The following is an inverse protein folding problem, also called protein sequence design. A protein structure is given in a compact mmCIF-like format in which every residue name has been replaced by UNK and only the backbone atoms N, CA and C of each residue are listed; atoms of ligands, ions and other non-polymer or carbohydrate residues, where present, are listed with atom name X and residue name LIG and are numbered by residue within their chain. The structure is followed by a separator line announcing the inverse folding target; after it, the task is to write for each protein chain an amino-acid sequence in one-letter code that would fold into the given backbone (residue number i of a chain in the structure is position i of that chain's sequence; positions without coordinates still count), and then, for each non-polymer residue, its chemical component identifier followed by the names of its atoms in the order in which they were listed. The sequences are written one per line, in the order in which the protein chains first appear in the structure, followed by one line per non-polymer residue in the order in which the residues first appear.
data_IF_808632128840
#
_entry.id   IF_808632128840
#
_cell.length_a   1.000
_cell.length_b   1.000
_cell.length_c   1.000
_cell.angle_alpha   90.00
_cell.angle_beta   90.00
_cell.angle_gamma   90.00
#
_symmetry.space_group_name_H-M   'P 1'
#
loop_
_entity.id
_entity.type
_entity.pdbx_description
1 polymer ?
#
# COMPACT_ATOMS: atom_id res chain seq x y z
N UNK A 1 -16.22 9.41 -20.17
CA UNK A 1 -15.93 8.97 -18.47
C UNK A 1 -16.91 10.05 -18.57
N UNK A 2 -17.58 8.88 -17.02
CA UNK A 2 -18.84 9.79 -16.45
C UNK A 2 -18.14 10.54 -15.17
N UNK A 3 -17.99 12.17 -15.67
CA UNK A 3 -17.37 13.04 -14.06
C UNK A 3 -18.29 14.13 -14.23
N UNK A 4 -18.13 14.76 -12.82
CA UNK A 4 -18.86 15.76 -12.81
C UNK A 4 -17.76 17.41 -12.58
N UNK A 5 -18.12 18.31 -12.89
CA UNK A 5 -17.69 19.54 -12.94
C UNK A 5 -16.81 19.39 -11.51
N UNK A 6 -15.81 19.76 -10.84
CA UNK A 6 -15.19 20.63 -9.43
C UNK A 6 -16.00 21.48 -8.93
N UNK A 7 -16.24 22.26 -10.28
CA UNK A 7 -17.15 23.64 -9.63
C UNK A 7 -18.54 23.02 -9.02
N UNK A 8 -19.08 22.35 -9.60
CA UNK A 8 -20.50 21.35 -8.75
C UNK A 8 -20.55 20.85 -7.69
N UNK A 9 -18.72 20.13 -7.17
CA UNK A 9 -18.86 19.32 -6.17
C UNK A 9 -18.47 20.52 -5.05
N UNK A 10 -17.54 21.47 -5.81
CA UNK A 10 -17.59 22.85 -4.64
C UNK A 10 -18.93 23.15 -3.73
N UNK A 11 -19.85 23.67 -5.28
CA UNK A 11 -20.92 24.21 -4.71
C UNK A 11 -22.10 23.40 -3.77
N UNK A 12 -21.87 21.83 -4.03
CA UNK A 12 -22.91 21.19 -2.80
C UNK A 12 -21.84 20.18 -2.42
N UNK A 13 -20.66 20.62 -1.63
CA UNK A 13 -19.42 19.75 -1.22
C UNK A 13 -19.97 18.53 -0.43
N UNK A 14 -20.59 18.84 0.61
CA UNK A 14 -21.68 18.23 1.70
C UNK A 14 -22.20 17.38 0.89
N UNK A 15 -23.12 17.57 -0.03
CA UNK A 15 -23.61 16.34 -0.55
C UNK A 15 -22.68 15.08 -1.18
N UNK A 16 -21.36 15.87 -2.08
CA UNK A 16 -20.86 15.00 -2.94
C UNK A 16 -20.25 14.48 -1.47
N UNK A 17 -19.17 14.60 -0.74
CA UNK A 17 -18.74 13.95 0.41
C UNK A 17 -19.65 12.38 1.16
N UNK A 18 -20.97 13.01 1.17
CA UNK A 18 -22.16 11.99 2.21
C UNK A 18 -21.56 10.63 0.63
N UNK A 19 -21.78 11.43 -0.68
CA UNK A 19 -22.32 10.51 -1.59
C UNK A 19 -20.85 9.29 -1.88
N UNK A 20 -20.13 10.22 -1.84
CA UNK A 20 -18.33 9.10 -1.80
C UNK A 20 -18.75 8.37 -0.66
N UNK A 21 -18.37 8.57 0.45
CA UNK A 21 -18.39 7.92 1.78
C UNK A 21 -19.45 6.67 2.04
N UNK A 22 -20.83 7.07 1.60
CA UNK A 22 -21.43 6.68 1.43
C UNK A 22 -22.02 5.37 0.25
N UNK A 23 -22.08 5.69 -0.97
CA UNK A 23 -22.86 5.41 -2.35
C UNK A 23 -21.71 4.73 -2.76
N UNK A 24 -20.26 5.36 -3.36
CA UNK A 24 -19.85 5.50 -4.72
C UNK A 24 -18.83 5.88 -4.67
N UNK A 25 -17.17 5.51 -5.57
CA UNK A 25 -16.51 6.46 -5.64
C UNK A 25 -16.96 7.42 -7.08
N UNK A 26 -16.68 8.92 -6.67
CA UNK A 26 -17.41 10.02 -7.89
C UNK A 26 -16.00 10.81 -8.26
N UNK A 27 -15.74 10.70 -10.03
CA UNK A 27 -14.63 11.24 -10.81
C UNK A 27 -15.10 12.14 -11.16
N UNK A 28 -13.96 13.63 -11.04
CA UNK A 28 -14.18 14.91 -10.96
C UNK A 28 -13.31 15.48 -12.01
N UNK A 29 -14.04 16.58 -12.52
CA UNK A 29 -13.03 16.63 -13.88
C UNK A 29 -12.87 18.42 -13.30
N UNK A 30 -11.30 19.34 -13.21
CA UNK A 30 -11.16 20.28 -13.26
C UNK A 30 -10.37 20.49 -14.16
N UNK A 31 -11.43 21.57 -15.47
CA UNK A 31 -9.92 21.91 -16.29
C UNK A 31 -9.90 20.67 -17.31
N UNK A 32 -8.46 20.36 -17.38
CA UNK A 32 -7.99 19.68 -18.12
C UNK A 32 -7.63 18.12 -17.08
N UNK A 33 -8.09 18.32 -15.99
CA UNK A 33 -7.30 17.51 -15.31
C UNK A 33 -8.85 16.34 -14.61
N UNK A 34 -8.26 15.24 -13.90
CA UNK A 34 -9.43 14.20 -13.67
C UNK A 34 -8.89 13.77 -12.07
N UNK A 35 -9.71 13.48 -11.57
CA UNK A 35 -9.75 13.19 -9.81
C UNK A 35 -10.93 12.38 -9.51
N UNK A 36 -10.66 11.05 -8.69
CA UNK A 36 -11.28 10.64 -8.04
C UNK A 36 -11.95 10.70 -6.26
N UNK A 37 -12.55 10.89 -6.16
CA UNK A 37 -12.78 10.75 -4.64
C UNK A 37 -13.79 9.48 -4.45
N UNK A 38 -12.77 8.81 -3.46
CA UNK A 38 -13.16 7.59 -2.85
C UNK A 38 -13.24 7.49 -1.09
N UNK A 39 -13.91 6.47 -1.01
CA UNK A 39 -14.14 6.05 0.61
C UNK A 39 -12.53 5.42 1.05
N UNK A 40 -12.52 5.53 2.19
CA UNK A 40 -10.89 4.21 2.72
C UNK A 40 -11.58 3.08 2.76
N UNK A 41 -13.00 2.62 2.72
CA UNK A 41 -13.08 1.28 2.63
C UNK A 41 -13.14 0.64 0.86
N UNK A 42 -14.19 1.70 0.39
CA UNK A 42 -13.42 0.97 -1.02
C UNK A 42 -12.35 1.24 -2.07
N UNK A 43 -11.87 2.29 -1.25
CA UNK A 43 -10.01 2.18 -1.87
C UNK A 43 -9.31 1.13 -1.22
N UNK A 44 -9.53 0.19 0.00
CA UNK A 44 -8.87 -1.00 0.91
C UNK A 44 -9.17 -2.22 -0.46
N UNK A 45 -10.56 -2.13 -0.71
CA UNK A 45 -11.21 -2.76 -1.74
C UNK A 45 -10.23 -2.91 -3.13
N UNK A 46 -9.62 -2.07 -3.61
CA UNK A 46 -9.14 -1.87 -4.48
C UNK A 46 -7.57 -2.46 -4.18
N UNK A 47 -7.35 -2.92 -2.99
CA UNK A 47 -5.45 -3.39 -2.71
C UNK A 47 -5.85 -4.74 -2.09
N UNK A 48 -7.39 -4.95 -1.93
CA UNK A 48 -7.26 -6.60 -1.07
C UNK A 48 -6.49 -7.62 -1.90
N UNK A 49 -6.40 -7.58 -2.83
CA UNK A 49 -5.78 -8.78 -3.43
C UNK A 49 -4.58 -8.52 -3.72
N UNK A 50 -3.69 -6.98 -3.20
CA UNK A 50 -2.01 -6.98 -3.07
C UNK A 50 -1.39 -7.36 -2.51
N UNK A 51 -0.60 -8.33 -3.02
CA UNK A 51 0.64 -9.45 -2.40
C UNK A 51 1.47 -9.18 -2.11
N UNK A 52 2.63 -9.50 -0.78
CA UNK A 52 4.10 -8.49 -0.64
C UNK A 52 5.19 -10.40 -1.40
N UNK A 53 5.92 -10.92 -1.42
CA UNK A 53 6.65 -11.54 -1.78
C UNK A 53 7.85 -11.40 -1.15
N UNK A 54 8.01 -12.40 0.15
CA UNK A 54 9.11 -12.48 0.54
C UNK A 54 10.19 -14.01 0.33
N UNK A 55 11.49 -13.98 0.04
CA UNK A 55 12.20 -15.14 -0.06
C UNK A 55 12.92 -15.32 1.44
N UNK A 56 12.52 -16.49 1.96
CA UNK A 56 13.02 -17.13 3.54
C UNK A 56 14.42 -17.84 3.11
N UNK A 57 14.98 -17.91 3.97
CA UNK A 57 16.36 -18.35 4.24
C UNK A 57 15.95 -18.85 6.26
N UNK A 58 16.75 -19.89 6.48
CA UNK A 58 17.12 -20.55 7.52
C UNK A 58 18.53 -20.93 7.33
N UNK A 59 19.02 -19.69 8.25
CA UNK A 59 20.68 -19.87 9.10
C UNK A 59 21.26 -20.36 9.51
N UNK A 60 22.84 -20.76 9.65
CA UNK A 60 23.18 -22.11 10.42
C UNK A 60 22.91 -22.13 11.85
N UNK A 61 22.46 -20.90 12.30
CA UNK A 61 21.94 -20.64 13.33
C UNK A 61 20.70 -20.87 14.20
N UNK A 62 19.99 -21.04 13.54
CA UNK A 62 18.06 -21.55 13.17
C UNK A 62 17.45 -20.29 12.96
N UNK A 63 18.68 -19.01 12.98
CA UNK A 63 17.01 -17.60 12.61
C UNK A 63 16.70 -17.73 11.10
N UNK A 64 15.88 -16.80 10.98
CA UNK A 64 15.01 -16.78 9.78
C UNK A 64 15.57 -15.36 9.06
N UNK A 65 16.11 -15.55 7.92
CA UNK A 65 16.29 -14.29 6.98
C UNK A 65 14.94 -13.91 6.37
N UNK A 66 14.38 -12.89 6.14
CA UNK A 66 13.22 -12.46 5.05
C UNK A 66 13.55 -11.24 4.25
N UNK A 67 14.21 -11.28 2.53
CA UNK A 67 14.22 -10.82 2.03
C UNK A 67 12.99 -10.66 0.92
N UNK A 68 12.65 -9.18 1.37
CA UNK A 68 11.43 -8.52 0.57
C UNK A 68 11.65 -8.27 -1.60
N UNK A 69 10.84 -8.29 -1.84
CA UNK A 69 11.12 -8.59 -3.23
C UNK A 69 10.21 -7.31 -3.67
N UNK A 70 11.10 -6.78 -4.37
CA UNK A 70 10.57 -5.04 -4.87
C UNK A 70 10.42 -3.98 -4.13
N UNK A 71 11.31 -4.17 -2.65
CA UNK A 71 11.57 -3.54 -1.69
C UNK A 71 13.48 -3.64 -1.15
N UNK A 72 13.93 -2.83 -1.22
CA UNK A 72 15.63 -2.99 -0.60
C UNK A 72 15.35 -3.08 1.28
N UNK A 73 14.44 -4.45 1.47
CA UNK A 73 14.39 -4.84 3.27
C UNK A 73 14.61 -6.18 3.24
N UNK A 74 15.39 -6.57 3.96
CA UNK A 74 15.85 -7.55 4.88
C UNK A 74 16.08 -7.62 6.11
N UNK A 75 15.14 -8.78 6.57
CA UNK A 75 14.90 -8.59 7.70
C UNK A 75 15.72 -9.98 8.35
N UNK A 76 16.31 -9.97 9.42
CA UNK A 76 16.29 -11.30 10.75
C UNK A 76 16.26 -11.32 11.87
N UNK A 77 15.52 -12.50 12.11
CA UNK A 77 15.15 -12.48 13.56
C UNK A 77 15.30 -14.26 13.97
N UNK A 78 15.06 -14.58 15.21
CA UNK A 78 15.28 -16.13 15.69
C UNK A 78 14.35 -16.68 15.70
N UNK A 79 12.95 -16.17 14.48
CA UNK A 79 12.07 -17.23 13.79
C UNK A 79 10.97 -16.55 12.47
N UNK A 80 10.75 -16.88 12.42
CA UNK A 80 9.98 -16.20 10.88
C UNK A 80 8.64 -15.50 11.62
N UNK A 81 7.82 -15.76 12.79
CA UNK A 81 7.08 -15.10 13.28
C UNK A 81 7.54 -13.44 13.51
N UNK A 82 8.93 -13.64 14.20
CA UNK A 82 9.58 -12.15 15.02
C UNK A 82 10.32 -11.54 13.53
N UNK A 83 10.71 -12.37 12.64
CA UNK A 83 10.97 -11.97 11.10
C UNK A 83 9.72 -10.99 10.42
N UNK A 84 8.96 -11.42 10.20
CA UNK A 84 7.77 -11.18 10.06
C UNK A 84 6.92 -9.51 11.07
N UNK A 85 7.19 -9.81 12.12
CA UNK A 85 6.55 -8.39 12.75
C UNK A 85 8.32 -7.48 12.33
N UNK A 86 9.18 -7.70 12.42
CA UNK A 86 10.32 -6.31 12.41
C UNK A 86 9.81 -6.18 10.93
N UNK A 87 9.60 -6.87 9.90
CA UNK A 87 8.99 -6.71 8.72
C UNK A 87 7.85 -5.77 8.13
N UNK A 88 6.97 -5.88 8.90
CA UNK A 88 5.82 -5.17 9.12
C UNK A 88 6.20 -3.45 9.68
N UNK A 89 7.02 -3.73 10.73
CA UNK A 89 7.47 -2.23 11.32
C UNK A 89 7.99 -1.62 9.92
N UNK A 90 8.97 -1.91 9.26
CA UNK A 90 9.72 -1.30 8.60
C UNK A 90 9.14 -0.78 7.13
N UNK A 91 8.21 -2.10 6.88
CA UNK A 91 7.37 -1.34 5.58
C UNK A 91 6.53 -0.80 6.09
N UNK A 92 6.33 -0.33 7.29
CA UNK A 92 5.03 0.69 7.38
C UNK A 92 6.14 2.06 7.42
N UNK A 93 7.16 1.74 8.01
CA UNK A 93 7.61 3.41 7.95
C UNK A 93 8.57 3.53 6.38
N UNK A 94 9.24 2.72 5.75
CA UNK A 94 9.25 2.89 4.15
C UNK A 94 8.12 3.49 3.63
N UNK A 95 6.98 3.11 3.79
CA UNK A 95 5.65 3.57 3.30
C UNK A 95 5.01 4.78 3.41
N UNK A 96 5.26 5.27 4.67
CA UNK A 96 5.47 6.67 4.91
C UNK A 96 6.32 7.42 4.66
N UNK A 97 7.48 7.20 4.66
CA UNK A 97 8.68 8.06 4.03
C UNK A 97 8.70 8.07 2.33
N UNK A 98 7.83 7.17 1.95
CA UNK A 98 7.77 6.83 0.61
C UNK A 98 6.80 7.75 -0.18
N UNK A 99 5.27 8.14 0.77
CA UNK A 99 4.30 9.18 0.02
C UNK A 99 4.90 10.75 1.07
N UNK A 100 5.59 10.60 1.99
CA UNK A 100 6.05 12.01 2.25
C UNK A 100 6.52 12.55 1.21
N UNK A 101 7.80 11.62 0.03
CA UNK A 101 8.44 12.50 -0.92
C UNK A 101 7.64 11.53 -1.95
N UNK A 102 6.29 11.39 -2.47
CA UNK A 102 6.18 10.49 -3.49
C UNK A 102 6.72 10.88 -4.50
N UNK A 103 6.84 12.31 -4.65
CA UNK A 103 7.25 12.63 -5.94
C UNK A 103 8.86 12.64 -6.53
N UNK A 104 9.61 12.46 -5.22
CA UNK A 104 11.14 12.02 -5.48
C UNK A 104 10.91 10.03 -5.56
N UNK A 105 10.74 9.45 -4.67
CA UNK A 105 10.07 8.10 -5.02
C UNK A 105 9.95 7.51 -5.92
N UNK A 106 8.62 8.12 -6.78
CA UNK A 106 7.81 7.77 -7.96
C UNK A 106 9.11 7.94 -9.07
N UNK A 107 9.91 9.09 -9.22
CA UNK A 107 10.76 9.04 -9.94
C UNK A 107 11.45 8.15 -10.68
N UNK A 108 11.72 7.25 -10.12
CA UNK A 108 11.98 5.97 -10.25
C UNK A 108 10.72 4.73 -10.73
N UNK A 109 11.88 3.97 -11.65
CA UNK A 109 10.08 3.29 -12.67
C UNK A 109 10.08 2.47 -11.53
N UNK A 110 10.52 1.29 -11.29
CA UNK A 110 10.29 0.46 -10.27
C UNK A 110 9.57 0.74 -8.99
N UNK A 111 10.21 2.14 -8.50
CA UNK A 111 9.41 2.78 -6.71
C UNK A 111 8.28 2.71 -7.24
N UNK A 112 8.03 3.61 -8.39
CA UNK A 112 6.71 3.77 -8.79
C UNK A 112 5.83 2.84 -9.04
N UNK A 113 6.11 1.73 -9.80
CA UNK A 113 5.30 0.06 -9.78
C UNK A 113 4.81 -0.52 -8.14
N UNK A 114 5.65 0.28 -6.86
CA UNK A 114 5.43 -0.28 -5.50
C UNK A 114 3.92 0.68 -5.07
N UNK A 115 3.44 1.69 -5.69
CA UNK A 115 2.43 2.46 -5.58
C UNK A 115 0.60 1.81 -4.82
N UNK A 116 0.43 0.59 -5.67
CA UNK A 116 -0.49 -0.40 -5.21
C UNK A 116 0.36 -1.09 -3.44
N UNK A 117 0.82 -1.29 -3.46
CA UNK A 117 1.86 -1.88 -2.10
C UNK A 117 2.17 -0.79 -1.05
N UNK A 118 2.42 0.52 -1.56
CA UNK A 118 1.95 1.60 -0.41
C UNK A 118 0.73 1.71 0.10
N UNK A 119 0.19 1.63 -0.66
CA UNK A 119 -1.79 2.13 -0.43
C UNK A 119 -1.98 1.33 0.38
N UNK A 120 -1.74 -0.07 0.06
CA UNK A 120 -1.94 -1.27 0.51
C UNK A 120 -1.79 -1.41 2.58
N UNK A 121 -0.37 -0.98 2.16
CA UNK A 121 0.39 -0.38 3.56
C UNK A 121 -0.86 0.63 4.89
N UNK A 122 -0.67 1.76 3.78
CA UNK A 122 -1.13 2.68 4.41
C UNK A 122 -2.62 2.69 4.67
N UNK A 123 -3.47 1.93 4.01
CA UNK A 123 -5.00 1.98 4.15
C UNK A 123 -5.23 0.56 5.27
N UNK A 124 -4.11 -0.11 5.92
CA UNK A 124 -4.38 -1.63 6.45
C UNK A 124 -3.63 -1.29 7.82
N UNK A 125 -4.69 -0.73 8.92
CA UNK A 125 -4.26 -0.03 10.45
C UNK A 125 -3.57 -2.30 11.02
N UNK A 126 -4.18 -2.95 10.35
CA UNK A 126 -4.22 -4.41 11.28
C UNK A 126 -2.54 -4.70 11.04
N UNK A 127 -2.08 -5.10 11.67
CA UNK A 127 -0.31 -5.89 11.26
C UNK A 127 -0.93 -7.13 10.73
N UNK A 128 -1.94 -8.65 11.63
CA UNK A 128 -2.51 -9.46 11.02
C UNK A 128 -3.13 -9.29 9.82
N UNK A 129 -3.44 -8.53 9.39
CA UNK A 129 -3.51 -8.36 7.86
C UNK A 129 -2.83 -8.38 6.81
N UNK A 130 -1.45 -7.48 7.01
CA UNK A 130 -0.44 -6.96 6.37
C UNK A 130 0.02 -8.38 6.22
N UNK A 131 0.29 -8.99 7.64
CA UNK A 131 1.32 -10.25 7.39
C UNK A 131 0.82 -11.47 6.75
N UNK A 132 -0.58 -11.57 6.60
CA UNK A 132 -1.07 -12.54 6.01
C UNK A 132 -1.53 -12.06 3.95
N UNK A 133 -0.85 -10.96 4.10
CA UNK A 133 -0.82 -10.54 2.40
C UNK A 133 1.03 -10.54 2.67
N UNK A 134 1.65 -10.99 2.97
CA UNK A 134 2.91 -11.47 2.97
C UNK A 134 3.18 -12.93 2.59
N UNK A 135 3.75 -13.22 1.32
CA UNK A 135 3.84 -14.69 0.78
C UNK A 135 5.30 -14.80 0.93
N UNK A 136 5.72 -15.76 2.12
CA UNK A 136 7.14 -16.42 2.09
C UNK A 136 7.27 -17.91 1.18
N UNK A 137 8.13 -17.69 0.74
CA UNK A 137 8.47 -18.81 -0.37
C UNK A 137 9.85 -19.03 -0.09
N UNK A 138 10.41 -20.42 -0.06
CA UNK A 138 11.78 -20.67 0.09
C UNK A 138 12.82 -20.38 -1.02
N UNK A 139 13.86 -19.24 -0.13
CA UNK A 139 14.80 -18.90 -1.23
C UNK A 139 16.03 -19.73 -1.96
N UNK A 140 16.19 -19.43 -3.03
CA UNK A 140 17.24 -19.79 -3.71
C UNK A 140 19.05 -20.07 -3.35
N UNK A 141 19.59 -20.79 -2.82
CA UNK A 141 21.08 -20.89 -2.70
C UNK A 141 21.51 -20.63 -3.70
#
# INVERSE_FOLDING_TARGET
MLAVNATDVRKDFGRYIDEIVRVKPIFIKRSRDYFMGISLNMARELVKDVVFTADKYIEDDYSVTLSLHDFDIVMNDSDESSALDSLIEDLKEYALEFYEDIEYWSSDINRRKQLPKILKILLTNDNEELKESIICQVGRS
#
